data_IF_026588978632
#
_entry.id   IF_026588978632
#
_cell.length_a   1.000
_cell.length_b   1.000
_cell.length_c   1.000
_cell.angle_alpha   90.00
_cell.angle_beta   90.00
_cell.angle_gamma   90.00
#
_symmetry.space_group_name_H-M   'P 1'
#
loop_
_entity.id
_entity.type
_entity.pdbx_description
1 polymer ?
#
# COMPACT_ATOMS: atom_id res chain seq x y z
N UNK A 1 -1.39 -8.26 -14.30
CA UNK A 1 -2.15 -7.61 -13.43
C UNK A 1 -1.70 -7.43 -12.16
N UNK A 2 -2.02 -8.66 -11.94
CA UNK A 2 -1.91 -8.96 -10.02
C UNK A 2 0.15 -8.82 -9.57
N UNK A 3 1.01 -9.40 -10.77
CA UNK A 3 2.44 -8.81 -10.14
C UNK A 3 2.40 -7.12 -10.58
N UNK A 4 2.47 -6.57 -10.75
CA UNK A 4 2.14 -5.19 -10.66
C UNK A 4 1.94 -4.24 -9.98
N UNK A 5 0.40 -5.13 -8.71
CA UNK A 5 -0.11 -4.73 -7.55
C UNK A 5 0.88 -5.45 -6.66
N UNK A 6 1.39 -6.33 -6.87
CA UNK A 6 2.51 -7.43 -5.67
C UNK A 6 3.47 -6.45 -5.81
N UNK A 7 4.02 -5.73 -6.89
CA UNK A 7 5.57 -4.79 -6.57
C UNK A 7 4.73 -3.42 -6.10
N UNK A 8 3.45 -2.98 -6.46
CA UNK A 8 3.31 -1.66 -5.62
C UNK A 8 2.90 -2.06 -3.81
N UNK A 9 2.94 -3.45 -3.62
CA UNK A 9 2.30 -4.14 -2.10
C UNK A 9 3.99 -3.73 -1.11
N UNK A 10 4.89 -4.24 -1.89
CA UNK A 10 6.62 -4.38 -1.70
C UNK A 10 6.57 -3.17 -1.38
N UNK A 11 6.41 -2.25 -2.47
CA UNK A 11 6.94 -0.75 -2.31
C UNK A 11 6.27 -0.14 -1.07
N UNK A 12 5.20 -0.54 -0.79
CA UNK A 12 4.59 -0.03 0.74
C UNK A 12 5.26 -1.09 1.78
N UNK A 13 5.65 -1.72 1.98
CA UNK A 13 6.35 -2.84 2.95
C UNK A 13 7.54 -2.26 3.15
N UNK A 14 8.51 -1.81 2.31
CA UNK A 14 9.66 -1.54 2.14
C UNK A 14 9.84 -0.01 2.93
N UNK A 15 8.64 0.81 2.40
CA UNK A 15 8.99 2.20 2.80
C UNK A 15 7.76 2.38 4.05
N UNK A 16 7.10 1.45 4.72
CA UNK A 16 6.58 1.97 6.06
C UNK A 16 6.73 2.66 6.88
N UNK A 17 8.39 3.59 6.81
CA UNK A 17 8.56 4.59 7.93
C UNK A 17 8.40 5.61 7.02
N UNK A 18 8.11 6.01 5.78
CA UNK A 18 8.47 6.99 4.87
C UNK A 18 7.33 7.64 4.59
N UNK A 19 6.87 9.19 3.80
CA UNK A 19 5.52 9.04 2.96
C UNK A 19 5.40 8.64 1.91
N UNK A 20 4.61 7.82 1.65
CA UNK A 20 4.02 6.97 0.77
C UNK A 20 2.89 7.69 0.05
N UNK A 21 2.63 8.14 -1.04
CA UNK A 21 1.98 8.43 -2.23
C UNK A 21 1.38 7.34 -3.03
N UNK A 22 -0.24 7.62 -2.86
CA UNK A 22 -0.72 7.05 -3.84
C UNK A 22 -0.71 6.75 -5.32
N UNK A 23 -0.36 8.04 -5.91
CA UNK A 23 -0.13 8.31 -7.31
C UNK A 23 1.62 7.22 -7.56
N UNK A 24 2.54 7.26 -6.56
CA UNK A 24 3.73 6.43 -6.80
C UNK A 24 3.24 5.12 -6.77
N UNK A 25 2.30 4.83 -6.03
CA UNK A 25 1.99 3.21 -6.18
C UNK A 25 1.27 2.70 -7.35
N UNK A 26 0.75 4.00 -7.94
CA UNK A 26 -0.26 3.82 -9.19
C UNK A 26 0.63 3.58 -10.52
N UNK A 27 1.71 4.32 -10.15
CA UNK A 27 2.88 4.13 -11.33
C UNK A 27 3.40 2.97 -11.33
N UNK A 28 3.63 2.58 -10.06
CA UNK A 28 4.44 1.00 -9.91
C UNK A 28 3.38 0.14 -10.50
N UNK A 29 2.15 -0.04 -10.36
CA UNK A 29 0.74 -0.66 -10.53
C UNK A 29 0.74 -0.63 -12.43
N UNK A 30 0.92 0.07 -13.10
CA UNK A 30 0.68 0.61 -14.44
C UNK A 30 -0.79 0.99 -14.86
N UNK A 31 -0.81 2.11 -13.81
CA UNK A 31 -2.38 2.43 -13.90
C UNK A 31 -2.84 3.94 -13.19
N UNK A 32 -4.08 4.34 -13.29
CA UNK A 32 -4.03 5.87 -12.23
C UNK A 32 -4.45 5.44 -11.08
N UNK A 33 -4.02 6.88 -10.29
CA UNK A 33 -4.10 6.78 -9.19
C UNK A 33 -5.88 6.12 -8.56
N UNK A 34 -6.81 6.91 -9.35
CA UNK A 34 -7.94 6.42 -9.28
C UNK A 34 -8.28 4.63 -9.11
N UNK A 35 -8.02 4.36 -10.22
CA UNK A 35 -8.33 2.62 -10.45
C UNK A 35 -6.86 1.82 -9.37
N UNK A 36 -6.05 2.55 -8.81
CA UNK A 36 -5.26 2.01 -8.17
C UNK A 36 -6.01 1.81 -6.81
N UNK A 37 -6.70 3.11 -6.31
CA UNK A 37 -7.17 2.87 -5.13
C UNK A 37 -8.44 1.95 -5.06
N UNK A 38 -9.02 2.16 -6.03
CA UNK A 38 -10.53 1.13 -6.56
C UNK A 38 -10.12 -0.14 -6.11
N UNK A 39 -9.11 -0.86 -7.15
CA UNK A 39 -8.41 -1.90 -7.23
C UNK A 39 -8.25 -2.71 -5.73
N UNK A 40 -7.29 -1.84 -5.20
CA UNK A 40 -6.42 -1.98 -3.81
C UNK A 40 -7.68 -1.92 -2.64
N UNK A 41 -9.08 -0.70 -2.84
CA UNK A 41 -9.92 -1.47 -1.80
C UNK A 41 -10.69 -2.78 -2.04
N UNK A 42 -10.99 -2.86 -3.17
CA UNK A 42 -11.94 -4.34 -3.91
C UNK A 42 -11.50 -5.34 -3.48
N UNK A 43 -9.94 -5.55 -3.36
CA UNK A 43 -9.23 -6.92 -3.54
C UNK A 43 -8.84 -6.71 -1.56
N UNK A 44 -8.21 -5.78 -0.91
CA UNK A 44 -8.06 -5.55 0.39
C UNK A 44 -8.88 -5.64 1.51
N UNK A 45 -10.54 -4.93 1.19
CA UNK A 45 -11.50 -4.71 1.94
C UNK A 45 -11.96 -3.66 2.85
N UNK A 46 -10.84 -2.68 2.25
CA UNK A 46 -10.32 -1.68 3.25
C UNK A 46 -9.77 -0.66 2.58
N UNK A 47 -9.81 0.90 2.70
CA UNK A 47 -8.98 1.63 1.75
C UNK A 47 -7.14 1.57 2.01
N UNK A 48 -6.78 2.16 1.18
CA UNK A 48 -5.47 2.28 0.99
C UNK A 48 -3.83 2.97 2.11
N UNK A 49 -5.40 3.98 2.80
CA UNK A 49 -4.55 5.20 3.65
C UNK A 49 -4.37 4.00 5.11
N UNK A 50 -5.95 3.18 5.13
CA UNK A 50 -5.99 2.66 6.31
C UNK A 50 -5.26 1.36 6.30
N UNK A 51 -5.17 0.82 5.29
CA UNK A 51 -3.63 -0.72 5.38
C UNK A 51 -2.39 0.01 5.81
N UNK A 52 -2.31 0.86 5.12
CA UNK A 52 -0.77 1.65 5.49
C UNK A 52 -0.68 2.19 7.03
N UNK A 53 -1.70 2.99 7.68
CA UNK A 53 -1.90 2.69 9.03
C UNK A 53 -1.95 1.84 9.50
N UNK A 54 -2.45 0.97 9.43
CA UNK A 54 -2.39 -0.88 9.82
C UNK A 54 -1.05 -1.13 10.08
N UNK A 55 -0.69 -1.62 8.84
CA UNK A 55 0.87 -1.53 8.91
C UNK A 55 1.90 -1.50 9.47
N UNK A 56 2.13 0.17 9.81
CA UNK A 56 3.01 1.49 10.77
C UNK A 56 2.68 0.68 12.11
N UNK A 57 1.66 1.02 12.80
CA UNK A 57 1.12 -0.11 13.85
C UNK A 57 1.38 -1.43 14.34
N UNK A 58 1.51 -1.85 13.26
CA UNK A 58 1.79 -3.80 13.29
C UNK A 58 3.80 -3.64 13.39
N UNK A 59 4.31 -3.08 12.73
CA UNK A 59 5.44 -3.33 13.03
C UNK A 59 6.27 -2.49 13.86
N UNK A 60 5.59 -1.31 14.51
CA UNK A 60 5.68 -0.61 15.51
C UNK A 60 5.78 -0.88 16.87
N UNK A 61 4.59 -1.99 16.75
CA UNK A 61 3.85 -2.74 18.15
C UNK A 61 5.03 -4.28 18.25
N UNK A 62 5.94 -4.45 17.18
CA UNK A 62 6.58 -5.64 17.13
C UNK A 62 8.02 -5.13 17.40
N UNK A 63 8.32 -3.59 17.63
CA UNK A 63 9.59 -3.42 18.40
C UNK A 63 9.82 -3.71 19.03
N UNK A 64 8.71 -2.92 20.31
CA UNK A 64 8.42 -3.22 21.68
C UNK A 64 8.27 -4.48 22.41
N UNK A 65 8.65 -5.46 21.52
CA UNK A 65 7.91 -6.66 22.52
C UNK A 65 9.99 -7.38 22.55
#
# INVERSE_FOLDING_TARGET
MLEQLNDAMEHIEAHLGERIEAAELARIAMTSEYHFRRMFSALAGLPLSEYIRRRRMTVAGAEVL
#
